data_IF_674676163819
#
_entry.id   IF_674676163819
#
_cell.length_a   1.000
_cell.length_b   1.000
_cell.length_c   1.000
_cell.angle_alpha   90.00
_cell.angle_beta   90.00
_cell.angle_gamma   90.00
#
_symmetry.space_group_name_H-M   'P 1'
#
loop_
_entity.id
_entity.type
_entity.pdbx_description
1 polymer ?
#
# COMPACT_ATOMS: atom_id res chain seq x y z
N UNK A 1 -54.77 3.05 4.29
CA UNK A 1 -53.79 4.09 4.52
C UNK A 1 -52.27 4.18 3.82
N UNK A 2 -51.91 4.96 2.72
CA UNK A 2 -51.20 4.56 2.32
C UNK A 2 -50.30 5.42 2.85
N UNK A 3 -48.90 5.52 3.41
CA UNK A 3 -47.96 6.70 3.68
C UNK A 3 -46.63 6.50 2.66
N UNK A 4 -46.36 7.97 2.25
CA UNK A 4 -46.06 8.49 1.33
C UNK A 4 -44.81 8.18 1.40
N UNK A 5 -43.33 8.11 0.99
CA UNK A 5 -41.85 8.08 1.03
C UNK A 5 -41.35 9.36 0.03
N UNK A 6 -40.59 10.11 1.17
CA UNK A 6 -40.14 11.38 0.22
C UNK A 6 -38.70 10.88 -0.37
N UNK A 7 -38.16 10.40 -1.46
CA UNK A 7 -36.69 10.35 -1.49
C UNK A 7 -36.02 11.85 -2.12
N UNK A 8 -35.14 12.36 -1.24
CA UNK A 8 -34.47 13.20 -2.08
C UNK A 8 -33.28 12.94 -2.88
N UNK A 9 -33.25 13.05 -4.17
CA UNK A 9 -32.23 12.69 -4.86
C UNK A 9 -31.58 14.03 -5.11
N UNK A 10 -30.59 14.51 -4.82
CA UNK A 10 -29.78 15.00 -4.96
C UNK A 10 -28.48 15.42 -6.50
N UNK A 11 -29.06 15.98 -7.69
CA UNK A 11 -28.94 15.97 -8.59
C UNK A 11 -27.98 17.87 -8.33
N UNK A 12 -26.81 17.92 -8.56
CA UNK A 12 -25.94 19.39 -8.90
C UNK A 12 -26.12 19.80 -10.29
N UNK A 13 -27.03 21.76 -10.20
CA UNK A 13 -27.25 21.98 -11.01
C UNK A 13 -28.13 21.48 -12.78
N UNK A 14 -29.29 21.99 -12.45
CA UNK A 14 -30.01 22.87 -13.43
C UNK A 14 -31.73 23.36 -12.90
N UNK A 15 -31.73 24.04 -13.22
CA UNK A 15 -32.52 25.39 -12.83
C UNK A 15 -33.29 25.03 -13.96
N UNK A 16 -34.96 24.46 -13.10
CA UNK A 16 -36.21 24.19 -13.93
C UNK A 16 -36.87 23.71 -12.63
N UNK A 17 -38.04 24.60 -11.80
CA UNK A 17 -39.15 23.45 -10.92
C UNK A 17 -40.08 22.77 -11.88
N UNK A 18 -40.15 21.54 -11.77
CA UNK A 18 -40.82 20.83 -12.32
C UNK A 18 -41.29 19.06 -11.01
N UNK A 19 -42.15 19.06 -10.45
CA UNK A 19 -42.19 18.24 -9.45
C UNK A 19 -42.81 16.86 -10.59
N UNK A 20 -42.01 16.13 -10.59
CA UNK A 20 -42.91 14.57 -11.07
C UNK A 20 -43.80 13.59 -9.75
N UNK A 21 -44.93 13.45 -9.86
CA UNK A 21 -45.53 12.49 -9.02
C UNK A 21 -45.72 11.43 -10.27
N UNK A 22 -44.91 9.96 -9.67
CA UNK A 22 -45.21 8.76 -10.05
C UNK A 22 -45.96 8.11 -9.02
N UNK A 23 -47.15 7.55 -9.63
CA UNK A 23 -48.10 6.06 -8.68
C UNK A 23 -47.64 4.84 -9.05
N UNK A 24 -47.30 4.32 -8.21
CA UNK A 24 -46.78 2.66 -8.77
C UNK A 24 -48.14 1.86 -7.62
N UNK A 25 -48.97 1.44 -8.35
CA UNK A 25 -49.74 0.73 -7.95
C UNK A 25 -49.22 -0.81 -7.91
N UNK A 26 -48.90 -1.81 -7.03
CA UNK A 26 -48.97 -2.81 -7.00
C UNK A 26 -49.58 -4.16 -6.54
N UNK A 27 -49.37 -4.75 -7.43
CA UNK A 27 -50.42 -6.12 -6.98
C UNK A 27 -49.81 -7.37 -6.64
N UNK A 28 -50.82 -7.58 -5.34
CA UNK A 28 -50.08 -8.71 -4.25
C UNK A 28 -50.89 -10.06 -4.94
N UNK A 29 -50.01 -11.14 -4.88
CA UNK A 29 -50.50 -12.29 -5.54
C UNK A 29 -50.78 -13.03 -3.91
N UNK A 30 -51.90 -13.56 -3.92
CA UNK A 30 -52.48 -14.48 -2.99
C UNK A 30 -51.88 -15.54 -2.85
N UNK A 31 -50.98 -16.63 -1.64
CA UNK A 31 -50.55 -16.90 -1.36
C UNK A 31 -51.76 -18.18 -0.88
N UNK A 32 -51.33 -19.65 -1.54
CA UNK A 32 -52.18 -21.00 -1.31
C UNK A 32 -51.02 -21.71 -0.01
N UNK A 33 -52.26 -21.83 1.01
CA UNK A 33 -51.51 -22.93 2.02
C UNK A 33 -51.78 -24.20 1.94
N UNK A 34 -50.67 -25.14 1.28
CA UNK A 34 -50.55 -26.57 1.46
C UNK A 34 -50.39 -27.24 2.87
N UNK A 35 -51.00 -28.01 3.51
CA UNK A 35 -50.98 -28.80 4.36
C UNK A 35 -49.01 -29.85 4.52
N UNK A 36 -48.58 -29.54 5.41
CA UNK A 36 -47.52 -30.35 5.82
C UNK A 36 -47.82 -32.24 5.39
N UNK A 37 -46.99 -32.90 4.67
CA UNK A 37 -46.80 -34.32 4.68
C UNK A 37 -45.58 -34.36 5.46
N UNK A 38 -45.34 -35.13 6.57
CA UNK A 38 -44.61 -35.88 7.05
C UNK A 38 -43.94 -36.84 6.65
N UNK A 39 -42.67 -36.65 6.50
CA UNK A 39 -41.77 -37.84 5.56
C UNK A 39 -40.59 -38.46 6.07
N UNK A 40 -40.65 -39.29 6.83
CA UNK A 40 -39.25 -40.09 7.63
C UNK A 40 -38.65 -40.70 7.06
N UNK A 41 -37.43 -40.46 7.41
CA UNK A 41 -36.30 -40.62 6.33
C UNK A 41 -35.26 -41.11 7.19
N UNK A 42 -35.26 -42.56 7.33
CA UNK A 42 -33.93 -42.78 7.96
C UNK A 42 -32.82 -42.51 7.23
N UNK A 43 -31.91 -42.43 8.57
CA UNK A 43 -30.17 -41.70 7.87
C UNK A 43 -29.51 -42.76 8.42
N UNK A 44 -29.43 -43.97 7.44
CA UNK A 44 -27.53 -44.64 7.78
C UNK A 44 -27.15 -43.99 7.76
N UNK A 45 -26.20 -43.94 8.78
CA UNK A 45 -24.85 -43.34 8.79
C UNK A 45 -23.52 -44.29 7.90
N UNK A 46 -23.04 -43.62 7.46
CA UNK A 46 -21.72 -43.89 6.52
C UNK A 46 -20.48 -43.45 7.24
N UNK A 47 -20.19 -43.94 8.37
CA UNK A 47 -18.37 -44.23 8.87
C UNK A 47 -17.95 -44.60 7.92
N UNK A 48 -16.90 -42.78 7.23
CA UNK A 48 -15.66 -43.48 6.89
C UNK A 48 -15.83 -42.18 5.71
N UNK A 49 -15.24 -41.16 6.24
CA UNK A 49 -14.91 -40.22 5.10
C UNK A 49 -13.72 -39.19 5.99
N UNK A 50 -12.46 -39.32 6.15
CA UNK A 50 -11.02 -39.02 6.52
C UNK A 50 -11.43 -36.95 6.70
N UNK A 51 -11.21 -36.88 7.74
CA UNK A 51 -11.63 -34.67 7.67
C UNK A 51 -10.37 -34.64 6.84
N UNK A 52 -10.27 -34.15 6.03
CA UNK A 52 -9.45 -33.18 5.35
C UNK A 52 -9.74 -31.74 5.92
N UNK A 53 -8.85 -31.74 6.86
CA UNK A 53 -8.17 -30.52 7.99
C UNK A 53 -8.37 -29.55 6.64
N UNK A 54 -9.00 -28.44 6.69
CA UNK A 54 -8.96 -27.10 5.36
C UNK A 54 -8.50 -26.34 6.64
N UNK A 55 -7.13 -26.17 6.40
CA UNK A 55 -6.35 -25.15 6.69
C UNK A 55 -7.24 -23.83 7.07
N UNK A 56 -7.32 -23.37 7.77
CA UNK A 56 -8.65 -22.46 8.08
C UNK A 56 -7.65 -21.19 7.92
N UNK A 57 -7.37 -20.55 7.10
CA UNK A 57 -6.84 -18.85 6.80
C UNK A 57 -6.59 -18.22 7.98
N UNK A 58 -5.47 -18.35 8.68
CA UNK A 58 -5.03 -17.73 9.90
C UNK A 58 -5.91 -15.89 9.55
N UNK A 59 -6.30 -15.48 10.32
CA UNK A 59 -6.96 -14.26 10.11
C UNK A 59 -6.05 -13.34 10.20
N UNK A 60 -5.70 -12.46 9.45
CA UNK A 60 -4.99 -11.81 8.79
C UNK A 60 -4.82 -10.42 9.50
N UNK A 61 -5.63 -9.98 10.27
CA UNK A 61 -6.18 -9.01 11.15
C UNK A 61 -6.85 -9.44 12.52
N UNK A 62 -6.66 -8.93 13.40
CA UNK A 62 -6.83 -8.89 14.56
C UNK A 62 -7.42 -7.15 15.24
N UNK A 63 -8.73 -7.79 15.40
CA UNK A 63 -9.55 -6.90 16.57
C UNK A 63 -9.09 -6.23 17.97
N UNK A 64 -8.09 -4.85 18.11
CA UNK A 64 -8.01 -4.81 19.40
C UNK A 64 -8.96 -3.53 19.95
N UNK A 65 -8.53 -3.67 21.41
CA UNK A 65 -9.48 -1.95 22.39
C UNK A 65 -8.31 -0.96 22.03
N UNK A 66 -8.63 0.26 21.92
CA UNK A 66 -8.06 1.57 21.61
C UNK A 66 -7.16 1.74 23.06
N UNK A 67 -7.56 0.76 24.00
CA UNK A 67 -6.30 0.97 25.09
C UNK A 67 -4.96 -0.14 24.70
N UNK A 68 -5.45 -1.21 24.34
CA UNK A 68 -4.35 -1.93 23.69
C UNK A 68 -3.35 -1.69 22.55
N UNK A 69 -4.40 -1.01 21.35
CA UNK A 69 -3.62 -0.44 20.42
C UNK A 69 -2.71 0.69 20.92
N UNK A 70 -3.02 1.45 21.65
CA UNK A 70 -2.52 2.83 22.15
C UNK A 70 -1.02 1.78 23.21
N UNK A 71 -1.32 0.99 23.89
CA UNK A 71 -0.07 0.06 24.33
C UNK A 71 0.88 -0.31 23.12
N UNK A 72 0.57 -1.12 22.37
CA UNK A 72 1.16 -1.67 21.15
C UNK A 72 2.05 -0.52 20.73
N UNK A 73 0.87 0.36 20.24
CA UNK A 73 2.14 1.80 19.52
C UNK A 73 3.33 2.44 20.28
N UNK A 74 3.02 2.39 21.69
CA UNK A 74 4.04 3.11 22.63
C UNK A 74 4.98 1.81 22.51
N UNK A 75 5.66 0.48 22.17
CA UNK A 75 6.51 -0.43 22.62
C UNK A 75 6.67 -0.92 21.05
N UNK A 76 6.39 -0.04 20.00
CA UNK A 76 6.44 -0.33 18.29
C UNK A 76 8.09 -0.27 17.62
N UNK A 77 8.12 -0.43 17.05
CA UNK A 77 9.16 -0.49 16.13
C UNK A 77 8.99 0.10 14.44
N UNK A 78 9.91 0.58 14.12
CA UNK A 78 9.85 1.03 12.53
C UNK A 78 11.32 1.32 12.25
N UNK A 79 11.81 0.35 12.36
CA UNK A 79 13.35 -0.05 11.44
C UNK A 79 14.14 -1.12 12.17
N UNK A 80 14.63 -1.96 12.04
CA UNK A 80 15.09 -2.73 11.61
C UNK A 80 16.69 -2.69 11.04
N UNK A 81 17.95 -3.41 11.39
CA UNK A 81 19.16 -2.69 10.74
C UNK A 81 19.33 -3.88 10.03
N UNK A 82 19.82 -3.31 8.72
CA UNK A 82 20.06 -4.05 7.14
C UNK A 82 21.78 -3.73 6.88
N UNK A 83 22.36 -4.65 6.06
CA UNK A 83 23.67 -4.83 5.44
C UNK A 83 23.31 -4.00 3.94
N UNK A 84 22.82 -3.06 3.69
CA UNK A 84 22.89 -2.05 3.13
C UNK A 84 23.93 -1.84 1.87
N UNK A 85 25.13 -2.13 2.37
CA UNK A 85 25.97 -2.54 1.04
C UNK A 85 25.75 -3.97 0.77
N UNK A 86 25.73 -4.81 1.12
CA UNK A 86 25.44 -6.25 0.75
C UNK A 86 23.99 -6.18 0.27
N UNK A 87 23.03 -5.43 0.11
CA UNK A 87 21.56 -5.88 -0.34
C UNK A 87 21.38 -5.56 -2.15
N UNK A 88 21.12 -7.20 -2.33
CA UNK A 88 20.62 -6.99 -4.12
C UNK A 88 19.41 -6.36 -4.48
N UNK A 89 19.65 -4.96 -4.40
CA UNK A 89 18.49 -4.23 -5.11
C UNK A 89 17.67 -4.55 -6.18
N UNK A 90 18.49 -5.43 -7.30
CA UNK A 90 18.27 -5.77 -8.51
C UNK A 90 16.78 -6.93 -7.81
N UNK A 91 17.42 -8.12 -7.53
CA UNK A 91 16.54 -9.06 -7.09
C UNK A 91 15.33 -8.72 -6.29
N UNK A 92 15.93 -7.56 -5.15
CA UNK A 92 14.84 -7.55 -3.87
C UNK A 92 14.42 -8.32 -2.92
N UNK A 93 13.26 -8.11 -2.09
CA UNK A 93 13.32 -8.86 -0.86
C UNK A 93 13.14 -10.48 -1.35
N UNK A 94 13.85 -11.69 -0.70
CA UNK A 94 13.40 -12.75 -0.79
C UNK A 94 12.38 -13.49 -0.03
N UNK A 95 12.30 -14.51 0.04
CA UNK A 95 11.75 -15.70 0.80
C UNK A 95 10.05 -16.19 0.25
N UNK A 96 9.19 -16.58 0.88
CA UNK A 96 7.91 -17.25 0.51
C UNK A 96 7.49 -16.25 -0.27
N UNK A 97 7.00 -16.58 -2.30
CA UNK A 97 6.11 -15.91 -2.51
C UNK A 97 7.18 -15.08 -3.57
N UNK A 98 7.97 -14.92 -3.40
CA UNK A 98 8.45 -13.81 -3.95
C UNK A 98 8.98 -14.03 -5.39
N UNK A 99 9.28 -13.09 -6.21
CA UNK A 99 9.24 -13.40 -7.80
C UNK A 99 10.53 -12.92 -7.97
N UNK A 100 11.25 -13.19 -8.94
CA UNK A 100 12.64 -13.02 -9.86
C UNK A 100 11.79 -11.81 -10.64
N UNK A 101 12.83 -10.54 -10.96
CA UNK A 101 12.27 -9.20 -11.50
C UNK A 101 11.91 -9.99 -12.97
N UNK A 102 11.01 -9.30 -13.54
CA UNK A 102 10.14 -9.66 -15.22
C UNK A 102 9.53 -11.02 -15.32
N UNK A 103 9.33 -11.93 -14.30
CA UNK A 103 9.39 -12.96 -13.89
C UNK A 103 7.88 -12.98 -15.05
N UNK A 104 7.48 -14.01 -15.56
CA UNK A 104 5.64 -14.45 -16.38
C UNK A 104 4.68 -15.50 -15.13
N UNK A 105 4.38 -14.47 -14.60
CA UNK A 105 3.25 -15.52 -13.85
C UNK A 105 2.04 -15.41 -14.08
N UNK A 106 1.50 -17.04 -14.10
CA UNK A 106 0.57 -17.19 -14.67
C UNK A 106 -0.71 -17.39 -13.48
N UNK A 107 -2.26 -16.81 -13.74
CA UNK A 107 -2.55 -16.94 -12.49
C UNK A 107 -4.62 -16.81 -13.49
N UNK A 108 -5.40 -17.16 -12.23
CA UNK A 108 -6.47 -17.54 -12.71
C UNK A 108 -7.33 -16.49 -12.01
N UNK A 109 -8.30 -15.20 -13.00
CA UNK A 109 -9.02 -14.13 -12.32
C UNK A 109 -9.60 -14.61 -10.91
N UNK A 110 -9.83 -13.76 -9.90
CA UNK A 110 -10.29 -14.04 -8.66
C UNK A 110 -11.06 -12.49 -9.36
N UNK A 111 -12.96 -12.47 -9.11
CA UNK A 111 -13.74 -11.53 -8.72
C UNK A 111 -13.78 -10.91 -7.51
N UNK A 112 -12.76 -9.66 -6.94
CA UNK A 112 -13.12 -9.71 -5.81
C UNK A 112 -13.16 -7.63 -6.00
N UNK A 113 -13.92 -6.89 -5.22
CA UNK A 113 -13.95 -5.69 -5.22
C UNK A 113 -12.79 -5.61 -4.25
N UNK A 114 -12.28 -4.14 -5.00
CA UNK A 114 -11.16 -3.70 -4.33
C UNK A 114 -11.05 -1.89 -4.17
N UNK A 115 -10.80 -1.71 -3.37
CA UNK A 115 -10.99 0.12 -2.91
C UNK A 115 -9.82 0.90 -4.07
N UNK A 116 -9.89 1.71 -4.25
CA UNK A 116 -8.91 2.91 -4.74
C UNK A 116 -9.30 2.52 -6.40
N UNK A 117 -8.73 3.83 -7.14
CA UNK A 117 -8.79 4.34 -8.59
C UNK A 117 -7.81 3.27 -9.46
N UNK A 118 -6.78 3.44 -9.06
CA UNK A 118 -5.59 2.87 -10.00
C UNK A 118 -5.98 1.27 -10.46
N UNK A 119 -5.73 0.85 -11.57
CA UNK A 119 -5.90 -0.11 -12.46
C UNK A 119 -5.50 -1.61 -11.82
N UNK A 120 -6.21 -2.46 -11.41
CA UNK A 120 -5.75 -3.65 -10.53
C UNK A 120 -6.68 -4.49 -10.37
N UNK A 121 -6.05 -5.96 -10.07
CA UNK A 121 -6.98 -7.17 -10.07
C UNK A 121 -6.88 -7.88 -8.88
N UNK A 122 -7.22 -9.22 -8.22
CA UNK A 122 -6.71 -9.94 -8.25
C UNK A 122 -7.02 -11.24 -8.84
N UNK A 123 -6.08 -11.88 -8.30
CA UNK A 123 -5.92 -13.18 -9.04
C UNK A 123 -5.12 -14.53 -8.08
N UNK A 124 -5.57 -15.79 -9.14
CA UNK A 124 -5.02 -16.71 -8.32
C UNK A 124 -3.58 -17.77 -8.62
N UNK A 125 -3.15 -17.62 -8.62
CA UNK A 125 -1.49 -18.20 -8.69
C UNK A 125 -1.98 -19.77 -8.33
N UNK A 126 -1.76 -21.38 -8.72
CA UNK A 126 -2.04 -22.18 -8.65
C UNK A 126 -0.94 -22.71 -7.39
N UNK A 127 -1.60 -23.43 -6.14
CA UNK A 127 -2.81 -23.95 -6.14
C UNK A 127 -3.66 -23.20 -5.88
N UNK A 128 -3.46 -22.22 -4.74
CA UNK A 128 -4.62 -21.04 -4.21
C UNK A 128 -3.77 -19.89 -3.44
N UNK A 129 -2.48 -19.47 -3.97
CA UNK A 129 -1.66 -18.10 -3.68
C UNK A 129 -2.40 -17.13 -4.55
N UNK A 130 -3.62 -16.42 -3.37
CA UNK A 130 -4.00 -15.17 -3.95
C UNK A 130 -3.18 -13.62 -3.82
N UNK A 131 -3.28 -13.06 -5.22
CA UNK A 131 -2.27 -12.22 -5.06
C UNK A 131 -2.86 -10.82 -5.65
N UNK A 132 -2.53 -9.55 -5.17
CA UNK A 132 -3.04 -8.57 -6.05
C UNK A 132 -1.75 -8.05 -6.76
N UNK A 133 -3.10 -8.01 -8.20
CA UNK A 133 -1.93 -7.32 -9.37
C UNK A 133 -2.14 -5.47 -9.66
N UNK A 134 -1.37 -4.90 -9.33
CA UNK A 134 -1.48 -3.67 -10.34
C UNK A 134 -0.69 -3.83 -11.72
N UNK A 135 -1.48 -2.93 -12.80
CA UNK A 135 -0.49 -3.11 -14.21
C UNK A 135 -1.22 -1.76 -14.69
N UNK A 136 -0.59 -1.75 -15.90
CA UNK A 136 -0.73 -0.48 -17.17
C UNK A 136 0.54 0.52 -16.79
N UNK A 137 0.98 1.20 -18.30
CA UNK A 137 2.03 1.66 -18.80
C UNK A 137 1.96 3.46 -17.87
N UNK A 138 0.53 3.90 -18.13
CA UNK A 138 -0.07 5.14 -17.72
C UNK A 138 -0.37 4.82 -16.05
N UNK A 139 0.01 3.81 -15.36
CA UNK A 139 -0.49 3.66 -14.17
C UNK A 139 0.86 3.34 -13.11
N UNK A 140 1.50 4.94 -12.80
CA UNK A 140 2.77 5.38 -12.04
C UNK A 140 2.66 4.13 -10.64
N UNK A 141 1.62 3.84 -10.25
CA UNK A 141 1.79 3.22 -8.92
C UNK A 141 2.40 1.79 -9.28
N UNK A 142 2.52 1.13 -10.52
CA UNK A 142 3.52 -0.13 -10.87
C UNK A 142 4.67 -0.16 -10.49
N UNK A 143 5.21 1.06 -11.11
CA UNK A 143 6.54 1.57 -10.95
C UNK A 143 6.87 2.36 -9.66
N UNK A 144 6.30 3.12 -8.79
CA UNK A 144 6.54 3.88 -8.01
C UNK A 144 6.53 2.75 -6.47
N UNK A 145 5.71 1.65 -6.36
CA UNK A 145 5.81 1.17 -5.37
C UNK A 145 6.47 -0.09 -5.29
N UNK A 146 7.53 -0.25 -6.28
CA UNK A 146 8.68 -1.35 -6.57
C UNK A 146 10.08 -0.27 -6.34
N UNK A 147 10.02 0.87 -6.10
CA UNK A 147 11.09 1.70 -6.09
C UNK A 147 10.94 1.83 -4.69
N UNK A 148 9.74 2.25 -3.96
CA UNK A 148 9.73 3.18 -3.13
C UNK A 148 9.97 1.77 -1.67
N UNK A 149 9.53 0.63 -1.97
CA UNK A 149 8.97 -0.73 -1.08
C UNK A 149 10.93 -1.23 -1.15
N UNK A 150 11.35 -1.59 -2.21
CA UNK A 150 12.96 -1.63 -2.30
C UNK A 150 13.63 -0.57 -1.38
N UNK A 151 13.73 0.09 -1.94
CA UNK A 151 14.31 1.45 -1.02
C UNK A 151 14.01 1.35 0.46
N UNK A 152 13.03 1.20 1.21
CA UNK A 152 12.63 0.94 2.50
C UNK A 152 12.84 0.03 2.78
N UNK A 153 12.68 -1.19 2.40
CA UNK A 153 13.51 -2.73 2.91
C UNK A 153 15.05 -2.33 2.48
N UNK A 154 16.02 -1.86 2.12
CA UNK A 154 16.96 -1.74 1.78
C UNK A 154 17.13 -1.27 2.84
N UNK A 155 16.93 -0.09 3.75
CA UNK A 155 16.99 0.86 4.38
C UNK A 155 16.65 0.40 5.67
N UNK A 156 15.95 -0.57 5.97
CA UNK A 156 15.38 -1.56 6.88
C UNK A 156 13.88 -0.85 7.71
N UNK A 157 13.34 -0.07 7.03
CA UNK A 157 11.81 0.13 7.07
C UNK A 157 11.07 -0.77 6.87
N UNK A 158 9.90 -1.10 7.51
CA UNK A 158 9.61 -2.18 7.64
C UNK A 158 8.03 -1.86 6.53
N UNK A 159 8.08 -2.30 5.72
CA UNK A 159 7.07 -2.57 4.03
C UNK A 159 6.50 -3.86 3.50
N UNK A 160 5.38 -3.14 3.03
CA UNK A 160 5.10 -4.85 1.99
C UNK A 160 6.05 -4.85 1.13
N UNK A 161 5.93 -6.27 0.06
CA UNK A 161 6.71 -6.48 -0.75
C UNK A 161 6.44 -6.13 -2.00
N UNK A 162 6.75 -5.28 -3.10
CA UNK A 162 6.36 -5.17 -4.54
C UNK A 162 7.26 -5.92 -5.57
N UNK A 163 6.98 -6.76 -6.86
CA UNK A 163 7.42 -7.38 -7.55
C UNK A 163 7.45 -7.56 -9.19
N UNK A 164 8.16 -6.66 -9.93
CA UNK A 164 7.93 -6.34 -11.28
C UNK A 164 8.14 -7.71 -12.00
N UNK A 165 6.89 -7.78 -12.35
CA UNK A 165 6.73 -9.12 -13.21
C UNK A 165 5.66 -8.50 -14.85
N UNK A 166 5.47 -10.35 -15.23
CA UNK A 166 4.66 -9.94 -16.32
C UNK A 166 3.19 -10.94 -15.83
N UNK A 167 2.12 -10.97 -16.46
CA UNK A 167 1.01 -11.49 -15.66
C UNK A 167 0.09 -12.40 -16.57
N UNK A 168 -0.05 -12.83 -16.68
CA UNK A 168 -0.37 -14.17 -17.76
C UNK A 168 -1.83 -14.30 -17.09
N UNK A 169 -2.90 -13.97 -17.39
CA UNK A 169 -4.27 -14.01 -16.67
C UNK A 169 -5.37 -15.08 -17.34
N UNK A 170 -5.88 -16.17 -17.12
CA UNK A 170 -6.82 -16.29 -17.43
C UNK A 170 -8.02 -15.93 -16.93
N UNK A 171 -8.77 -15.86 -17.69
CA UNK A 171 -10.29 -14.97 -17.26
C UNK A 171 -10.64 -13.64 -16.99
N UNK A 172 -9.46 -12.56 -16.80
CA UNK A 172 -9.23 -11.48 -16.37
C UNK A 172 -10.01 -10.85 -17.30
N UNK A 173 -10.83 -10.04 -17.25
CA UNK A 173 -11.17 -8.73 -17.88
C UNK A 173 -10.54 -7.92 -18.78
N UNK A 174 -10.25 -7.34 -20.23
CA UNK A 174 -9.25 -7.15 -20.93
C UNK A 174 -9.47 -5.89 -20.29
N UNK A 175 -7.92 -5.27 -20.82
CA UNK A 175 -8.04 -3.72 -20.18
C UNK A 175 -6.81 -3.00 -21.33
N UNK A 176 -7.13 -1.52 -21.29
CA UNK A 176 -6.65 -1.13 -22.59
C UNK A 176 -5.49 -1.34 -23.08
N UNK A 177 -4.07 -1.91 -22.18
CA UNK A 177 -2.68 -2.43 -22.90
C UNK A 177 -3.07 -3.84 -22.66
N UNK A 178 -3.90 -4.85 -22.70
CA UNK A 178 -3.56 -5.92 -22.05
C UNK A 178 -3.52 -6.57 -24.21
N UNK A 179 -2.45 -7.16 -23.87
CA UNK A 179 -2.41 -8.59 -25.60
C UNK A 179 -2.93 -9.88 -25.12
N UNK A 180 -3.97 -10.40 -26.17
CA UNK A 180 -4.03 -11.62 -26.11
C UNK A 180 -3.07 -12.39 -26.12
N UNK A 181 -2.65 -13.32 -25.31
CA UNK A 181 -1.67 -14.77 -25.45
C UNK A 181 -1.97 -15.43 -26.60
N UNK A 182 -0.68 -15.87 -27.65
CA UNK A 182 -1.35 -16.24 -28.90
C UNK A 182 -1.09 -17.98 -28.60
N UNK A 183 -1.05 -18.32 -27.25
CA UNK A 183 -1.26 -19.26 -27.09
C UNK A 183 -2.55 -20.34 -26.48
N UNK A 184 -3.32 -18.94 -26.01
CA UNK A 184 -4.85 -19.37 -25.64
C UNK A 184 -5.30 -18.06 -25.16
N UNK A 185 -6.65 -18.16 -24.47
CA UNK A 185 -7.42 -16.98 -24.13
C UNK A 185 -6.93 -16.48 -23.08
N UNK A 186 -6.23 -16.65 -22.28
CA UNK A 186 -5.37 -15.58 -21.63
C UNK A 186 -4.72 -14.43 -21.84
N UNK A 187 -5.38 -13.38 -21.26
CA UNK A 187 -4.74 -11.61 -21.13
C UNK A 187 -2.94 -11.68 -20.97
N UNK A 188 -2.47 -10.92 -21.25
CA UNK A 188 -0.45 -10.80 -20.82
C UNK A 188 -0.85 -9.48 -20.58
N UNK A 189 -0.25 -9.10 -18.96
CA UNK A 189 -0.45 -7.93 -18.61
C UNK A 189 0.77 -7.02 -18.36
N UNK A 190 1.55 -6.22 -19.19
CA UNK A 190 3.07 -5.73 -18.86
C UNK A 190 3.22 -4.19 -19.23
N UNK A 191 3.33 -3.28 -18.40
CA UNK A 191 3.67 -3.97 -17.06
C UNK A 191 2.87 -3.84 -16.14
N UNK A 192 3.32 -5.01 -15.25
CA UNK A 192 2.58 -5.61 -13.64
C UNK A 192 3.43 -5.84 -12.60
N UNK A 193 3.06 -5.23 -11.58
CA UNK A 193 3.28 -5.89 -10.33
C UNK A 193 2.42 -6.62 -9.11
N UNK A 194 3.62 -7.47 -8.79
CA UNK A 194 2.44 -8.54 -7.14
C UNK A 194 3.35 -8.06 -6.18
N UNK A 195 1.63 -7.47 -4.94
CA UNK A 195 1.89 -7.48 -4.06
C UNK A 195 1.82 -8.57 -3.12
N UNK A 196 3.05 -8.92 -2.25
CA UNK A 196 3.19 -9.42 -1.08
C UNK A 196 3.13 -8.61 0.49
N UNK A 197 2.47 -9.15 1.44
CA UNK A 197 1.96 -8.75 2.24
C UNK A 197 3.07 -8.60 3.18
N UNK A 198 3.52 -7.68 4.21
CA UNK A 198 4.37 -7.90 5.51
C UNK A 198 4.20 -8.98 6.31
N UNK A 199 5.14 -9.88 6.54
CA UNK A 199 4.66 -10.79 7.40
C UNK A 199 4.05 -10.45 8.64
N UNK A 200 3.04 -10.93 9.42
CA UNK A 200 2.26 -10.50 10.86
C UNK A 200 1.13 -10.69 10.88
N UNK A 201 0.25 -10.00 11.75
CA UNK A 201 -1.13 -9.53 11.64
C UNK A 201 -1.04 -8.15 12.21
N UNK A 202 -2.31 -7.48 11.42
CA UNK A 202 -2.48 -6.41 11.64
C UNK A 202 -3.06 -6.46 12.77
N UNK A 203 -2.90 -5.02 13.58
CA UNK A 203 -4.20 -4.81 14.41
C UNK A 203 -4.52 -3.68 14.55
N UNK A 204 -6.03 -3.74 14.66
CA UNK A 204 -6.91 -2.70 14.31
C UNK A 204 -7.86 -2.55 15.19
N UNK A 205 -8.29 -1.62 14.82
CA UNK A 205 -9.32 -0.67 16.04
C UNK A 205 -10.36 -0.15 15.26
N UNK A 206 -11.96 -0.36 15.54
CA UNK A 206 -13.14 0.14 14.66
C UNK A 206 -13.51 1.39 15.15
N UNK A 207 -13.27 2.45 14.62
CA UNK A 207 -13.59 2.30 13.14
C UNK A 207 -12.00 2.96 12.60
N UNK A 208 -10.94 3.01 12.90
CA UNK A 208 -9.56 2.81 12.85
C UNK A 208 -9.06 2.14 12.44
N UNK A 209 -8.42 2.43 10.72
CA UNK A 209 -8.21 1.42 10.35
C UNK A 209 -6.12 2.52 10.09
N UNK A 210 -5.35 0.85 10.25
CA UNK A 210 -3.42 1.38 9.89
C UNK A 210 -3.06 2.59 11.08
N UNK A 211 -2.19 3.27 11.22
CA UNK A 211 -2.05 4.38 11.72
C UNK A 211 -1.61 5.65 11.39
N UNK A 212 -2.00 6.56 12.29
CA UNK A 212 -1.34 7.98 11.38
C UNK A 212 -0.12 8.37 11.69
N UNK A 213 0.60 9.27 10.66
CA UNK A 213 1.87 10.05 11.53
C UNK A 213 2.21 10.33 12.40
N UNK A 214 1.16 11.25 13.24
CA UNK A 214 1.35 11.39 14.23
C UNK A 214 1.21 10.44 15.92
N UNK A 215 0.94 9.11 15.41
CA UNK A 215 0.86 8.08 16.12
C UNK A 215 2.84 7.74 16.65
N UNK A 216 3.26 8.25 15.35
CA UNK A 216 4.62 7.99 15.84
C UNK A 216 5.35 8.84 17.02
N UNK A 217 4.63 10.01 17.51
CA UNK A 217 4.79 11.07 18.43
C UNK A 217 4.73 9.84 20.07
N UNK A 218 3.92 9.22 19.86
CA UNK A 218 3.21 8.18 21.02
C UNK A 218 4.37 7.31 21.31
N UNK A 219 5.54 6.94 20.28
CA UNK A 219 6.24 5.63 20.27
C UNK A 219 6.77 6.15 21.77
N UNK A 220 7.24 5.22 23.02
CA UNK A 220 7.95 5.51 23.64
C UNK A 220 9.16 4.51 24.03
N UNK A 221 10.48 5.43 23.95
CA UNK A 221 11.94 4.84 24.03
C UNK A 221 11.97 4.55 25.37
N UNK A 222 11.34 4.87 26.36
CA UNK A 222 11.66 4.46 27.89
C UNK A 222 10.81 3.23 28.06
N UNK A 223 9.83 3.03 27.54
CA UNK A 223 8.95 1.68 27.74
C UNK A 223 9.85 0.53 26.23
N UNK A 224 10.21 0.75 25.60
CA UNK A 224 11.54 -0.50 24.36
C UNK A 224 10.51 0.33 23.12
N UNK A 225 10.17 1.28 23.20
CA UNK A 225 9.78 1.82 21.76
C UNK A 225 11.11 2.35 20.76
N UNK A 226 10.45 2.48 19.21
CA UNK A 226 11.63 2.72 18.30
C UNK A 226 12.50 4.43 18.86
N UNK A 227 13.23 4.94 19.00
CA UNK A 227 14.29 5.69 19.31
C UNK A 227 13.26 6.99 18.32
N UNK A 228 13.34 8.02 18.84
CA UNK A 228 12.81 9.40 17.95
C UNK A 228 13.66 9.62 16.87
N UNK A 229 14.42 9.07 16.55
CA UNK A 229 15.90 9.35 15.36
C UNK A 229 15.45 8.50 14.48
N UNK A 230 15.03 7.15 14.74
CA UNK A 230 14.30 6.32 13.69
C UNK A 230 13.04 6.79 13.16
N UNK A 231 12.07 7.10 14.00
CA UNK A 231 10.79 7.79 13.92
C UNK A 231 11.23 8.62 13.01
N UNK A 232 11.96 10.26 13.47
CA UNK A 232 12.25 11.08 12.50
C UNK A 232 12.75 11.24 11.21
N UNK A 233 13.77 9.91 10.88
CA UNK A 233 13.95 9.22 9.99
C UNK A 233 12.85 8.89 8.85
N UNK A 234 12.21 7.82 9.22
CA UNK A 234 11.14 7.50 8.63
C UNK A 234 10.03 8.66 8.42
N UNK A 235 10.03 9.70 8.99
CA UNK A 235 8.88 10.96 8.27
C UNK A 235 9.96 11.24 7.04
N UNK A 236 11.30 11.59 7.48
CA UNK A 236 12.23 12.36 6.23
C UNK A 236 11.98 11.55 4.91
N UNK A 237 12.19 10.17 4.96
CA UNK A 237 12.10 9.22 4.23
C UNK A 237 10.54 9.16 2.88
N UNK A 238 9.56 8.96 3.86
CA UNK A 238 8.36 9.70 3.29
C UNK A 238 8.27 10.99 2.57
N UNK A 239 9.44 11.99 3.39
CA UNK A 239 8.97 13.35 2.56
C UNK A 239 10.34 13.04 1.28
N UNK A 240 11.79 12.40 1.53
CA UNK A 240 12.48 11.78 0.57
C UNK A 240 11.92 11.70 -1.15
N UNK A 241 10.82 10.39 -0.66
CA UNK A 241 10.11 9.74 -1.97
C UNK A 241 8.83 10.64 -2.10
N UNK A 242 8.75 11.68 -1.76
CA UNK A 242 7.44 12.76 -2.05
C UNK A 242 6.16 11.74 -1.37
N UNK A 243 6.18 10.67 -0.25
CA UNK A 243 4.88 9.86 -0.31
C UNK A 243 3.46 10.91 0.21
N UNK A 244 2.71 10.98 -1.45
CA UNK A 244 1.55 12.06 -1.08
C UNK A 244 0.44 11.64 -0.44
N UNK A 245 0.19 10.46 -0.90
CA UNK A 245 -1.15 9.70 -0.21
C UNK A 245 -0.86 8.75 1.22
N UNK A 246 -0.70 9.35 1.85
CA UNK A 246 0.28 8.99 3.44
C UNK A 246 -1.21 8.99 4.86
N UNK A 247 -2.65 8.77 4.26
CA UNK A 247 -3.16 8.31 5.41
C UNK A 247 -3.27 7.34 5.67
N UNK A 248 -4.14 6.99 6.79
CA UNK A 248 -3.87 6.09 7.88
C UNK A 248 -3.89 4.52 7.24
N UNK A 249 -4.81 4.08 6.24
CA UNK A 249 -5.25 3.07 5.84
C UNK A 249 -4.03 2.92 4.69
N UNK A 250 -2.55 3.60 4.28
CA UNK A 250 -1.70 3.38 3.93
C UNK A 250 -0.54 2.75 4.92
N UNK A 251 -0.94 3.01 6.19
CA UNK A 251 0.12 2.31 7.10
C UNK A 251 -0.72 1.28 7.82
N UNK A 252 -0.02 0.09 8.25
CA UNK A 252 -0.40 -0.77 9.09
C UNK A 252 0.37 -0.91 10.70
N UNK A 253 -0.47 -1.02 11.72
CA UNK A 253 0.29 -1.54 12.92
C UNK A 253 0.38 -2.94 12.81
N UNK A 254 1.39 -3.56 13.02
CA UNK A 254 1.39 -4.96 12.75
C UNK A 254 1.71 -5.91 13.90
N UNK A 255 1.52 -7.15 14.29
CA UNK A 255 1.94 -7.78 15.39
C UNK A 255 2.96 -9.20 14.90
N UNK A 256 4.38 -9.11 14.84
CA UNK A 256 4.86 -10.32 14.18
C UNK A 256 5.39 -11.25 14.56
N UNK A 257 4.72 -11.65 16.07
CA UNK A 257 5.02 -12.83 16.78
C UNK A 257 4.07 -14.13 15.94
N UNK A 258 4.83 -15.12 16.62
CA UNK A 258 4.01 -16.36 16.35
C UNK A 258 3.05 -16.73 17.56
N UNK A 259 1.95 -16.32 17.37
CA UNK A 259 0.67 -16.77 18.66
C UNK A 259 1.12 -18.40 18.63
N UNK A 260 1.04 -18.50 19.79
CA UNK A 260 0.21 -19.74 20.24
C UNK A 260 -1.31 -19.93 20.67
N UNK A 261 -2.25 -20.86 20.02
CA UNK A 261 -3.21 -20.84 20.37
C UNK A 261 -3.85 -20.12 21.66
N UNK A 262 -4.83 -19.74 21.42
CA UNK A 262 -5.65 -18.74 23.04
C UNK A 262 -5.08 -17.46 23.79
N UNK A 263 -3.99 -16.99 22.90
CA UNK A 263 -3.65 -15.45 24.00
C UNK A 263 -4.50 -14.48 22.59
N UNK A 264 -5.38 -14.02 23.67
CA UNK A 264 -6.01 -12.28 23.36
C UNK A 264 -5.07 -11.65 23.80
N UNK A 265 -3.95 -12.00 24.16
CA UNK A 265 -2.51 -10.72 24.64
C UNK A 265 -2.03 -9.68 24.22
N UNK A 266 -1.43 -8.94 24.68
CA UNK A 266 -0.71 -8.12 24.08
C UNK A 266 0.02 -8.71 23.25
N UNK A 267 0.89 -8.10 22.01
CA UNK A 267 1.59 -7.96 21.32
C UNK A 267 2.64 -7.71 21.33
N UNK A 268 3.97 -9.13 21.63
CA UNK A 268 5.52 -8.74 22.33
C UNK A 268 5.86 -7.79 21.08
N UNK A 269 6.31 -7.78 20.11
CA UNK A 269 6.39 -7.62 18.86
C UNK A 269 5.81 -6.42 17.83
N UNK A 270 5.43 -5.44 18.32
CA UNK A 270 4.29 -4.88 17.47
C UNK A 270 5.50 -3.60 16.46
N UNK A 271 5.45 -3.47 14.99
CA UNK A 271 5.82 -2.90 14.23
C UNK A 271 4.67 -1.78 13.31
N UNK A 272 5.25 -0.65 13.19
CA UNK A 272 4.83 0.06 12.37
C UNK A 272 5.13 0.55 11.12
N UNK A 273 4.62 -0.13 9.96
CA UNK A 273 4.96 -0.52 8.67
C UNK A 273 4.38 0.36 7.66
N UNK A 274 4.65 0.69 6.56
CA UNK A 274 4.04 1.57 5.15
C UNK A 274 4.03 0.55 4.72
N UNK A 275 2.10 0.41 4.23
CA UNK A 275 1.67 -0.73 3.25
C UNK A 275 1.64 0.08 2.43
N UNK A 276 1.40 1.50 1.28
CA UNK A 276 0.74 1.74 -0.02
C UNK A 276 1.73 2.87 -0.20
N UNK A 277 2.78 2.64 -0.92
CA UNK A 277 4.16 3.60 -1.87
C UNK A 277 3.66 3.96 -3.21
N UNK A 278 2.22 3.92 -3.55
CA UNK A 278 1.74 3.95 -5.03
C UNK A 278 2.08 5.70 -5.44
N UNK A 279 2.20 6.49 -4.41
CA UNK A 279 1.80 7.76 -4.48
C UNK A 279 3.11 8.45 -4.52
N UNK A 280 4.30 7.92 -5.25
CA UNK A 280 5.58 8.70 -4.61
C UNK A 280 6.56 8.86 -6.12
N UNK A 281 7.61 9.39 -5.89
CA UNK A 281 8.50 9.79 -7.11
C UNK A 281 7.98 10.54 -7.48
N UNK A 282 7.35 12.34 -6.92
CA UNK A 282 6.85 13.20 -7.90
C UNK A 282 5.55 12.74 -6.70
N UNK A 283 4.70 14.72 -6.68
CA UNK A 283 3.92 15.43 -6.28
C UNK A 283 2.73 14.96 -6.80
N UNK A 284 1.73 14.49 -6.16
CA UNK A 284 0.76 13.96 -6.33
C UNK A 284 -0.23 14.85 -5.47
N UNK A 285 -1.54 15.64 -6.07
CA UNK A 285 -2.70 16.28 -5.89
C UNK A 285 -4.12 16.10 -6.06
N UNK A 286 -4.93 16.56 -5.87
CA UNK A 286 -6.36 16.23 -6.37
C UNK A 286 -6.30 16.41 -7.90
N UNK A 287 -5.52 17.21 -8.45
CA UNK A 287 -5.59 16.88 -9.84
C UNK A 287 -4.75 16.12 -10.91
N UNK A 288 -3.49 15.63 -10.29
CA UNK A 288 -2.86 15.40 -10.76
C UNK A 288 -2.81 13.53 -10.35
N UNK A 289 -3.17 13.36 -8.78
CA UNK A 289 -2.96 12.13 -8.54
C UNK A 289 -2.94 10.63 -8.97
N UNK A 290 -3.67 10.40 -10.00
CA UNK A 290 -3.85 9.23 -11.12
C UNK A 290 -2.76 9.10 -11.85
N UNK A 291 -2.48 10.34 -12.91
CA UNK A 291 -1.71 10.05 -13.64
C UNK A 291 -0.17 10.87 -13.91
N UNK A 292 -0.20 11.55 -13.27
CA UNK A 292 0.67 12.59 -13.39
C UNK A 292 1.49 13.06 -11.95
N UNK A 293 1.22 12.29 -10.90
CA UNK A 293 1.52 12.41 -9.51
C UNK A 293 2.80 11.37 -9.31
N UNK A 294 2.78 10.41 -9.55
CA UNK A 294 3.75 9.18 -9.22
C UNK A 294 4.76 9.49 -10.65
N UNK A 295 5.94 8.50 -9.86
CA UNK A 295 7.26 8.80 -11.26
C UNK A 295 7.21 9.74 -12.07
N UNK A 296 7.49 11.11 -11.67
CA UNK A 296 7.15 12.11 -11.96
C UNK A 296 8.68 13.19 -11.64
N UNK A 297 9.84 12.79 -12.93
CA UNK A 297 10.73 13.39 -11.98
C UNK A 297 11.28 14.42 -12.21
N UNK A 298 10.35 15.73 -13.04
CA UNK A 298 10.72 16.58 -13.45
C UNK A 298 9.92 17.34 -11.95
N UNK A 299 8.92 17.02 -11.66
CA UNK A 299 7.81 16.92 -9.99
C UNK A 299 8.63 16.81 -8.94
N UNK A 300 9.67 15.43 -9.12
CA UNK A 300 10.23 14.90 -8.20
C UNK A 300 11.69 15.73 -7.73
N UNK A 301 12.65 15.81 -8.54
CA UNK A 301 13.66 16.49 -8.95
C UNK A 301 13.32 17.83 -8.54
N UNK A 302 12.45 18.69 -9.04
CA UNK A 302 11.94 20.01 -8.77
C UNK A 302 11.41 20.42 -7.58
N UNK A 303 11.24 19.37 -6.97
CA UNK A 303 10.77 19.51 -5.36
C UNK A 303 12.17 18.93 -3.65
N UNK A 304 11.63 20.40 -3.53
CA UNK A 304 13.33 20.06 -2.32
C UNK A 304 12.76 18.94 -0.78
N UNK A 305 13.78 18.41 -0.43
CA UNK A 305 13.40 17.63 0.99
C UNK A 305 13.50 18.70 2.00
N UNK A 306 13.33 20.09 1.89
CA UNK A 306 13.59 20.96 2.96
C UNK A 306 12.26 22.23 2.73
N UNK A 307 11.35 21.92 3.24
CA UNK A 307 10.58 23.24 3.39
C UNK A 307 10.93 24.39 3.75
N UNK A 308 10.67 25.82 2.88
CA UNK A 308 10.63 27.14 3.17
C UNK A 308 10.83 27.02 4.87
N UNK A 309 10.06 26.67 5.30
CA UNK A 309 9.71 27.20 6.77
C UNK A 309 10.69 26.48 7.75
N UNK A 310 11.95 26.28 7.21
CA UNK A 310 13.34 25.36 7.94
C UNK A 310 14.06 26.59 8.06
N UNK A 311 14.61 26.86 9.50
CA UNK A 311 14.71 27.99 9.54
C UNK A 311 16.28 27.35 10.23
N UNK A 312 17.25 28.87 11.28
CA UNK A 312 17.79 28.27 12.40
C UNK A 312 17.21 27.77 13.82
N UNK A 313 15.72 27.66 14.04
CA UNK A 313 15.55 26.91 15.25
C UNK A 313 14.68 25.55 15.19
N UNK A 314 14.60 25.14 13.36
CA UNK A 314 13.76 23.69 13.25
C UNK A 314 14.33 23.66 12.03
N UNK A 315 13.98 22.21 11.71
CA UNK A 315 13.85 21.70 9.80
C UNK A 315 12.65 21.06 10.10
N UNK A 316 11.99 21.19 8.87
CA UNK A 316 11.13 20.80 8.29
C UNK A 316 10.78 20.05 7.09
N UNK A 317 10.60 19.08 6.90
CA UNK A 317 10.31 18.61 5.46
C UNK A 317 9.42 19.15 4.87
N UNK A 318 9.65 18.76 3.24
CA UNK A 318 8.99 19.36 2.34
C UNK A 318 7.71 18.30 2.07
N UNK A 319 6.68 18.42 2.59
CA UNK A 319 5.62 17.32 2.22
C UNK A 319 4.59 18.20 2.39
N UNK A 320 3.88 19.34 1.84
CA UNK A 320 2.87 19.76 1.89
C UNK A 320 1.61 19.01 1.83
N UNK A 321 0.75 19.38 2.68
CA UNK A 321 -0.61 18.62 2.73
C UNK A 321 -0.99 17.64 1.76
N UNK A 322 -1.13 16.38 1.61
CA UNK A 322 -1.63 15.41 0.29
C UNK A 322 -3.21 15.42 0.66
N UNK A 323 -3.42 15.07 -0.41
CA UNK A 323 -5.33 14.81 -0.77
C UNK A 323 -5.91 14.22 0.68
N UNK A 324 -4.89 13.72 1.58
CA UNK A 324 -5.62 13.30 2.36
C UNK A 324 -5.07 12.12 3.39
N UNK A 325 -3.76 12.76 3.80
CA UNK A 325 -2.53 12.66 5.09
C UNK A 325 -2.30 13.25 5.92
N UNK A 326 -1.66 12.46 7.15
CA UNK A 326 -1.64 13.26 8.48
C UNK A 326 0.27 13.70 8.35
N UNK A 327 0.52 13.28 7.39
CA UNK A 327 2.02 13.76 7.42
C UNK A 327 2.30 15.08 6.49
N UNK A 328 1.98 15.96 7.15
CA UNK A 328 2.37 17.58 6.80
C UNK A 328 3.79 18.27 7.07
N UNK A 329 4.49 18.73 6.61
CA UNK A 329 5.90 19.45 6.37
C UNK A 329 6.20 18.76 8.15
N UNK A 330 6.50 17.09 8.02
CA UNK A 330 7.00 17.20 9.36
C UNK A 330 8.37 17.90 9.66
N UNK A 331 8.04 17.72 10.87
CA UNK A 331 9.42 18.03 12.30
C UNK A 331 10.88 17.18 12.21
N UNK A 332 11.76 17.47 11.63
CA UNK A 332 13.00 16.47 11.99
C UNK A 332 13.89 17.22 12.42
N UNK A 333 14.10 16.26 13.65
CA UNK A 333 15.72 16.52 14.64
C UNK A 333 17.06 16.43 13.93
N UNK A 334 18.02 16.45 14.55
CA UNK A 334 19.45 16.41 13.63
C UNK A 334 20.07 14.83 13.79
N UNK A 335 19.43 14.44 15.16
CA UNK A 335 19.50 13.08 14.74
C UNK A 335 18.24 11.97 13.93
N UNK A 336 17.92 12.06 13.66
CA UNK A 336 16.96 11.27 12.44
C UNK A 336 17.23 11.95 11.04
N UNK A 337 17.59 13.41 10.79
CA UNK A 337 18.49 13.61 9.88
C UNK A 337 19.66 12.78 9.54
N UNK A 338 20.75 13.00 10.72
CA UNK A 338 22.08 12.16 10.40
C UNK A 338 21.28 10.34 10.05
N UNK A 339 20.64 10.12 11.00
CA UNK A 339 20.53 8.71 10.81
C UNK A 339 19.86 8.10 9.76
N UNK A 340 18.86 9.09 8.80
CA UNK A 340 18.49 8.77 7.57
C UNK A 340 19.79 9.35 6.63
N UNK A 341 20.30 10.23 6.56
CA UNK A 341 21.39 10.42 5.77
C UNK A 341 22.86 9.49 5.47
N UNK A 342 22.97 9.15 7.16
CA UNK A 342 23.86 7.60 7.44
C UNK A 342 23.95 6.42 6.46
N UNK A 343 22.16 6.43 6.40
CA UNK A 343 21.88 4.72 6.02
C UNK A 343 21.84 5.12 4.28
N UNK A 344 20.88 6.51 3.55
CA UNK A 344 21.37 6.90 2.22
C UNK A 344 22.64 6.52 1.50
N UNK A 345 23.55 7.20 2.32
CA UNK A 345 25.05 7.22 1.76
C UNK A 345 25.45 6.28 1.57
N UNK A 346 25.44 4.77 2.02
CA UNK A 346 25.47 3.30 2.10
C UNK A 346 25.08 3.04 0.71
N UNK A 347 23.92 3.62 0.07
CA UNK A 347 23.42 2.81 -1.45
C UNK A 347 24.93 3.38 -2.63
N UNK A 348 25.25 2.17 -2.82
CA UNK A 348 26.21 2.75 -3.80
C UNK A 348 25.42 3.31 -5.42
N UNK A 349 26.44 3.52 -6.49
CA UNK A 349 25.63 4.32 -7.68
C UNK A 349 25.36 3.07 -8.43
N UNK A 350 25.71 1.41 -7.92
CA UNK A 350 25.25 0.49 -8.92
C UNK A 350 23.62 0.24 -8.29
N UNK A 351 23.52 0.39 -6.83
CA UNK A 351 22.43 -0.24 -5.87
C UNK A 351 21.17 1.27 -6.62
N UNK A 352 21.83 1.94 -7.00
CA UNK A 352 20.64 3.35 -7.36
C UNK A 352 20.56 3.11 -9.18
N UNK A 353 21.04 2.46 -9.66
CA UNK A 353 20.66 2.00 -11.16
C UNK A 353 19.75 0.80 -10.98
N UNK A 354 20.35 -0.12 -10.43
CA UNK A 354 19.45 -1.31 -10.14
C UNK A 354 17.80 -1.05 -9.65
N UNK A 355 17.84 -0.04 -8.51
CA UNK A 355 16.82 0.91 -8.31
C UNK A 355 15.56 1.03 -9.36
N UNK A 356 15.71 1.88 -10.22
CA UNK A 356 15.47 2.92 -11.11
C UNK A 356 15.06 1.59 -12.18
N UNK A 357 16.22 0.75 -12.57
CA UNK A 357 15.52 -0.32 -13.84
C UNK A 357 14.94 -1.10 -13.28
N UNK A 358 14.81 -1.75 -12.64
CA UNK A 358 14.16 -2.57 -11.88
C UNK A 358 12.86 -2.56 -11.75
N UNK A 359 12.51 -1.18 -11.48
CA UNK A 359 11.20 -0.31 -11.35
C UNK A 359 11.05 0.31 -12.48
N UNK A 360 11.04 0.12 -13.44
CA UNK A 360 10.80 0.47 -15.08
C UNK A 360 10.47 1.61 -15.09
N UNK A 361 11.16 2.39 -14.38
CA UNK A 361 11.00 4.01 -14.02
C UNK A 361 10.58 5.01 -15.50
N UNK A 362 12.09 4.71 -16.44
CA UNK A 362 12.40 4.99 -17.84
C UNK A 362 10.77 4.72 -18.90
N UNK A 363 10.15 3.09 -18.47
CA UNK A 363 9.14 2.97 -19.52
C UNK A 363 7.72 3.26 -19.20
N UNK A 364 7.62 4.54 -17.91
CA UNK A 364 6.28 5.09 -17.58
C UNK A 364 6.04 5.67 -18.64
N UNK A 365 5.17 5.99 -18.93
CA UNK A 365 4.34 6.76 -20.13
C UNK A 365 2.95 7.08 -20.09
N UNK A 366 2.93 8.52 -19.47
CA UNK A 366 1.58 9.08 -19.67
C UNK A 366 1.61 10.54 -20.06
N UNK A 367 0.51 11.04 -20.79
CA UNK A 367 0.42 12.26 -20.98
C UNK A 367 1.01 13.55 -20.57
N UNK A 368 1.95 14.17 -20.35
CA UNK A 368 2.96 15.04 -19.66
C UNK A 368 3.56 14.62 -18.81
N UNK A 369 3.65 13.17 -18.74
CA UNK A 369 5.55 12.90 -18.07
C UNK A 369 6.04 13.13 -19.19
N UNK A 370 7.69 13.46 -19.40
CA UNK A 370 8.60 13.48 -20.06
C UNK A 370 9.21 12.02 -20.08
N UNK A 371 9.52 11.91 -20.91
CA UNK A 371 10.84 10.56 -20.75
C UNK A 371 12.08 10.77 -19.98
N UNK A 372 12.17 9.94 -19.56
CA UNK A 372 13.69 10.11 -18.61
C UNK A 372 14.88 8.62 -18.52
N UNK A 373 15.57 8.88 -18.56
CA UNK A 373 16.86 7.40 -18.26
C UNK A 373 17.25 7.42 -16.79
N UNK A 374 17.54 6.06 -16.88
CA UNK A 374 18.00 5.74 -15.03
C UNK A 374 18.81 6.63 -14.60
N UNK A 375 20.12 7.31 -15.77
CA UNK A 375 20.97 8.12 -14.99
C UNK A 375 20.24 9.35 -14.10
N UNK A 376 19.05 10.05 -15.22
CA UNK A 376 18.48 11.22 -14.59
C UNK A 376 17.67 10.78 -13.30
N UNK A 377 17.51 9.77 -13.14
CA UNK A 377 16.87 9.58 -11.76
C UNK A 377 17.60 8.95 -10.94
N UNK A 378 18.94 8.55 -11.30
CA UNK A 378 20.02 8.54 -9.98
C UNK A 378 20.59 10.04 -9.61
N UNK A 379 21.11 10.87 -10.91
CA UNK A 379 21.52 11.83 -10.09
C UNK A 379 20.43 12.77 -9.80
N UNK A 380 18.86 13.12 -10.03
CA UNK A 380 18.41 13.32 -9.24
C UNK A 380 18.17 12.61 -7.35
N UNK A 381 18.07 11.58 -7.07
CA UNK A 381 18.02 10.93 -6.00
C UNK A 381 20.06 11.45 -5.87
N UNK A 382 20.80 11.45 -5.99
CA UNK A 382 22.12 12.13 -5.31
C UNK A 382 22.31 13.89 -5.18
N UNK A 383 21.56 14.25 -5.80
CA UNK A 383 21.16 15.74 -5.21
C UNK A 383 19.96 15.71 -4.00
N UNK A 384 19.14 15.09 -3.88
CA UNK A 384 18.04 15.39 -3.15
C UNK A 384 18.99 14.20 -1.97
N UNK A 385 19.64 13.80 -1.56
CA UNK A 385 20.62 12.86 -0.61
C UNK A 385 21.58 14.07 -0.35
N UNK A 386 21.87 14.65 -0.88
CA UNK A 386 22.96 15.64 -0.89
C UNK A 386 22.38 16.96 -0.22
N UNK A 387 20.77 16.94 -0.09
CA UNK A 387 20.12 18.28 0.80
C UNK A 387 20.00 17.84 1.87
N UNK A 388 19.91 16.24 1.99
CA UNK A 388 19.47 15.74 3.25
C UNK A 388 21.05 15.59 4.25
N UNK A 389 22.34 15.63 3.50
CA UNK A 389 23.37 15.66 3.75
C UNK A 389 23.86 16.56 4.21
N UNK A 390 23.94 17.79 3.68
CA UNK A 390 24.45 18.59 3.93
C UNK A 390 23.59 19.94 4.76
N UNK A 391 22.38 19.63 5.13
CA UNK A 391 21.52 19.78 6.33
C UNK A 391 21.86 19.88 7.49
N UNK A 392 22.02 20.90 8.29
CA UNK A 392 22.14 20.99 9.71
C UNK A 392 20.75 21.59 10.34
N UNK A 393 20.31 20.36 11.28
CA UNK A 393 19.15 20.49 12.26
C UNK A 393 19.57 20.92 13.60
N UNK A 394 18.75 21.78 14.24
CA UNK A 394 18.89 22.58 15.92
C UNK A 394 18.55 21.21 16.30
N UNK A 395 19.58 20.89 17.65
CA UNK A 395 18.81 19.88 18.34
C UNK A 395 18.46 19.97 19.04
#
# INVERSE_FOLDING_TARGET
>A
MCRAYLIRVHAANFKSDGRILATICGVIPRVWLVPALTLAVAITACEGCGSHAGSASKKSIVHVSPRTRLNDIRHAQVWEHTDIPSMDIRTGPLGPGAFAPGATVSCRYLKKEMAGNSPKFTCVIPPEDEVKVKFGRDNGEVYAEVAATRLFWALGFPVDRMYPVRVLCDGCPPGPETVRDARGPALLFDPASIERKFKGRALETEPESGWSWADLDKVDEATGGAPRAQRDALKLLAVFVQHTDNKPAQQRLVCVDEKSEGDEGVCAHTVMMVNDLGQTFGRSNLFNRDRLGSVNLERWSGSHVWSSKSNGTACFGDLPTSQSGSLDNPRIGEAGRRFLSDLLMQLSDAQLRDLFEVSRFPERMDRGVKSSTVDDWVAAFKTKRGEIASRVCPS
#
